data_IF_430737154549
#
_entry.id   IF_430737154549
#
_cell.length_a   1.000
_cell.length_b   1.000
_cell.length_c   1.000
_cell.angle_alpha   90.00
_cell.angle_beta   90.00
_cell.angle_gamma   90.00
#
_symmetry.space_group_name_H-M   'P 1'
#
loop_
_entity.id
_entity.type
_entity.pdbx_description
1 polymer ?
#
# COMPACT_ATOMS: atom_id res chain seq x y z
N UNK A 1 -0.91 -16.10 4.14
CA UNK A 1 0.53 -17.26 3.95
C UNK A 1 -0.19 -18.32 5.35
N UNK A 2 -1.04 -19.43 5.32
CA UNK A 2 -1.70 -19.96 6.37
C UNK A 2 -0.25 -21.03 6.66
N UNK A 3 -0.97 -22.07 8.18
CA UNK A 3 0.12 -22.55 8.53
C UNK A 3 0.45 -23.78 7.53
N UNK A 4 -0.55 -24.90 7.04
CA UNK A 4 -0.67 -25.31 6.00
C UNK A 4 -0.11 -25.24 4.81
N UNK A 5 -0.22 -24.11 4.23
CA UNK A 5 1.06 -23.18 2.91
C UNK A 5 2.11 -23.19 3.09
N UNK A 6 2.42 -22.93 4.52
CA UNK A 6 3.49 -23.12 5.29
C UNK A 6 4.78 -24.27 5.15
N UNK A 7 4.11 -24.64 5.65
CA UNK A 7 4.51 -26.22 5.17
C UNK A 7 5.04 -26.82 4.20
N UNK A 8 3.79 -26.83 3.41
CA UNK A 8 3.70 -27.37 2.19
C UNK A 8 4.45 -26.58 1.01
N UNK A 9 4.81 -25.38 1.08
CA UNK A 9 6.42 -24.67 0.81
C UNK A 9 7.37 -25.34 1.10
N UNK A 10 7.77 -25.57 2.82
CA UNK A 10 8.56 -26.28 3.08
C UNK A 10 9.11 -27.46 2.39
N UNK A 11 8.36 -28.38 2.65
CA UNK A 11 8.38 -29.35 1.89
C UNK A 11 8.84 -29.54 0.56
N UNK A 12 8.53 -28.41 -0.54
CA UNK A 12 8.40 -28.75 -1.89
C UNK A 12 9.98 -27.88 -1.80
N UNK A 13 10.61 -26.61 -0.74
CA UNK A 13 11.46 -25.93 -1.36
C UNK A 13 12.51 -27.01 -0.90
N UNK A 14 12.63 -27.38 0.69
CA UNK A 14 13.49 -27.78 1.21
C UNK A 14 13.31 -28.85 1.83
N UNK A 15 12.77 -29.95 1.62
CA UNK A 15 12.30 -31.69 1.84
C UNK A 15 11.62 -31.68 3.46
N UNK A 16 10.92 -32.65 4.03
CA UNK A 16 10.14 -32.42 5.17
C UNK A 16 10.83 -32.12 6.20
N UNK A 17 12.49 -32.69 6.23
CA UNK A 17 13.07 -32.17 7.00
C UNK A 17 13.90 -30.86 7.04
N UNK A 18 13.99 -30.46 6.24
CA UNK A 18 14.38 -28.91 5.65
C UNK A 18 13.74 -27.53 6.29
N UNK A 19 14.57 -26.50 6.28
CA UNK A 19 14.14 -25.65 7.40
C UNK A 19 14.28 -24.00 6.32
N UNK A 20 12.76 -23.49 5.92
CA UNK A 20 12.95 -22.23 5.34
C UNK A 20 13.24 -21.39 6.14
N UNK A 21 13.71 -20.15 5.43
CA UNK A 21 14.48 -19.12 6.29
C UNK A 21 13.35 -18.38 7.36
N UNK A 22 12.34 -18.59 7.42
CA UNK A 22 11.05 -18.05 8.06
C UNK A 22 11.19 -18.85 8.99
N UNK A 23 11.81 -19.97 8.88
CA UNK A 23 11.67 -21.50 10.49
C UNK A 23 12.73 -21.16 10.93
N UNK A 24 13.73 -20.21 10.77
CA UNK A 24 14.83 -20.01 11.13
C UNK A 24 15.00 -18.96 12.06
N UNK A 25 14.28 -17.79 12.81
CA UNK A 25 13.70 -16.92 13.22
C UNK A 25 13.48 -17.39 14.75
N UNK A 26 13.81 -16.93 15.45
CA UNK A 26 13.72 -17.21 16.99
C UNK A 26 13.14 -17.22 17.55
N UNK A 27 11.70 -16.03 17.18
CA UNK A 27 10.27 -16.26 18.05
C UNK A 27 9.34 -16.50 16.63
N UNK A 28 8.20 -16.99 17.09
CA UNK A 28 7.30 -17.66 16.36
C UNK A 28 5.20 -17.20 17.41
N UNK A 29 4.51 -16.89 17.13
CA UNK A 29 3.37 -16.60 17.49
C UNK A 29 2.27 -16.60 16.83
N UNK A 30 1.03 -17.41 17.34
CA UNK A 30 0.05 -17.31 16.92
C UNK A 30 -0.79 -15.95 16.84
N UNK A 31 -1.30 -15.75 15.65
CA UNK A 31 -2.19 -14.15 15.70
C UNK A 31 -3.33 -14.91 15.26
N UNK A 32 -4.79 -14.08 16.07
CA UNK A 32 -6.12 -14.13 15.46
C UNK A 32 -6.49 -13.46 14.73
N UNK A 33 -7.00 -13.49 13.28
CA UNK A 33 -7.20 -12.99 12.39
C UNK A 33 -8.29 -12.46 11.97
N UNK A 34 -9.73 -12.72 13.10
CA UNK A 34 -10.92 -12.04 12.85
C UNK A 34 -10.71 -10.42 12.56
N UNK A 35 -11.60 -10.06 11.58
CA UNK A 35 -11.72 -8.67 11.63
C UNK A 35 -13.21 -8.21 12.50
N UNK A 36 -13.42 -6.94 12.35
CA UNK A 36 -14.27 -6.10 13.57
C UNK A 36 -15.53 -6.59 13.03
N UNK A 37 -16.22 -6.85 12.06
CA UNK A 37 -16.99 -7.48 11.42
C UNK A 37 -17.30 -9.29 11.16
N UNK A 38 -15.85 -9.73 11.17
CA UNK A 38 -16.22 -11.12 10.41
C UNK A 38 -15.47 -11.84 11.05
N UNK A 39 -15.69 -13.16 10.78
CA UNK A 39 -14.90 -14.53 11.42
C UNK A 39 -13.56 -14.60 10.20
N UNK A 40 -13.72 -14.70 9.39
CA UNK A 40 -12.42 -14.86 8.10
C UNK A 40 -12.43 -13.36 7.34
N UNK A 41 -11.55 -12.57 8.02
CA UNK A 41 -10.99 -11.62 7.32
C UNK A 41 -10.58 -11.27 5.86
N UNK A 42 -10.86 -10.27 5.16
CA UNK A 42 -10.35 -10.39 4.20
C UNK A 42 -9.03 -9.57 4.39
N UNK A 43 -8.07 -9.02 3.14
CA UNK A 43 -6.85 -8.60 2.70
C UNK A 43 -7.12 -6.94 3.34
N UNK A 44 -7.74 -6.36 3.56
CA UNK A 44 -7.80 -4.96 3.73
C UNK A 44 -7.56 -4.65 5.35
N UNK A 45 -8.30 -5.07 6.09
CA UNK A 45 -8.79 -5.28 7.65
C UNK A 45 -7.26 -5.71 8.21
N UNK A 46 -6.79 -7.14 7.46
CA UNK A 46 -5.92 -7.64 8.20
C UNK A 46 -4.85 -7.26 7.92
N UNK A 47 -4.23 -6.83 6.85
CA UNK A 47 -2.97 -5.86 6.93
C UNK A 47 -3.29 -4.67 7.33
N UNK A 48 -4.45 -3.95 7.65
CA UNK A 48 -4.80 -2.54 8.11
C UNK A 48 -4.67 -2.95 9.76
N UNK A 49 -5.09 -3.77 10.52
CA UNK A 49 -5.11 -4.14 11.87
C UNK A 49 -3.23 -4.13 12.19
N UNK A 50 -2.45 -5.04 11.31
CA UNK A 50 -0.62 -4.85 11.50
C UNK A 50 0.15 -4.21 11.17
N UNK A 51 -0.85 -2.81 10.61
CA UNK A 51 -0.09 -1.69 10.68
C UNK A 51 -0.73 -0.83 11.26
N UNK A 52 -1.76 -0.33 12.14
CA UNK A 52 -2.26 0.29 13.10
C UNK A 52 -2.38 0.08 13.95
N UNK A 53 -2.79 -1.48 14.37
CA UNK A 53 -2.61 -1.91 15.94
C UNK A 53 -4.70 -1.86 16.11
N UNK A 54 -5.24 -1.47 15.23
CA UNK A 54 -7.33 -1.17 15.16
C UNK A 54 -7.60 -2.61 14.31
N UNK A 55 -8.58 -3.39 14.36
CA UNK A 55 -9.48 -3.66 13.76
C UNK A 55 -10.65 -3.05 13.09
N UNK A 56 -10.76 -3.31 11.93
CA UNK A 56 -11.74 -2.84 10.90
C UNK A 56 -12.61 -3.58 10.42
N UNK A 57 -13.96 -3.20 9.86
CA UNK A 57 -14.62 -4.05 8.63
C UNK A 57 -13.98 -4.52 7.52
N UNK A 58 -14.54 -5.68 6.67
CA UNK A 58 -13.74 -5.76 5.44
C UNK A 58 -14.20 -5.43 4.84
N UNK A 59 -13.51 -5.36 4.00
CA UNK A 59 -13.16 -3.80 2.61
C UNK A 59 -12.38 -2.85 3.17
N UNK A 60 -12.42 -2.03 4.30
CA UNK A 60 -11.64 -0.92 5.19
C UNK A 60 -10.41 -1.07 4.96
N UNK A 61 -9.60 -0.15 4.07
CA UNK A 61 -7.82 0.15 4.92
C UNK A 61 -8.31 1.35 5.54
N UNK A 62 -7.29 1.09 6.91
CA UNK A 62 -6.33 2.07 7.85
C UNK A 62 -7.57 3.01 8.46
N UNK A 63 -8.62 2.86 8.23
CA UNK A 63 -9.80 3.48 8.94
C UNK A 63 -9.94 3.19 10.49
N UNK A 64 -10.58 3.90 11.16
CA UNK A 64 -11.22 3.73 12.66
C UNK A 64 -12.32 2.06 12.54
N UNK A 65 -12.18 1.94 13.91
CA UNK A 65 -13.26 1.01 14.11
C UNK A 65 -14.78 1.37 14.01
N UNK A 66 -15.32 0.53 13.33
CA UNK A 66 -16.83 0.51 12.87
C UNK A 66 -17.38 1.47 11.72
N UNK A 67 -15.91 1.83 10.94
CA UNK A 67 -16.33 2.03 9.60
C UNK A 67 -17.15 0.99 8.92
N UNK A 68 -17.74 2.02 8.22
CA UNK A 68 -18.54 1.03 6.95
C UNK A 68 -18.16 0.75 6.08
N UNK A 69 -17.89 0.11 5.12
CA UNK A 69 -17.36 -0.45 3.68
C UNK A 69 -18.77 0.04 2.75
N UNK A 70 -18.15 0.90 1.92
CA UNK A 70 -19.23 1.24 1.17
C UNK A 70 -19.01 1.80 -0.58
N UNK A 71 -19.39 0.49 -1.30
CA UNK A 71 -18.97 0.79 -2.42
C UNK A 71 -18.57 1.71 -3.24
N UNK A 72 -17.17 1.77 -3.94
CA UNK A 72 -16.85 2.94 -5.12
C UNK A 72 -18.34 3.35 -6.01
N UNK A 73 -18.24 4.51 -6.41
CA UNK A 73 -19.35 4.82 -7.86
C UNK A 73 -19.24 4.40 -8.92
N UNK A 74 -20.28 4.24 -9.68
CA UNK A 74 -20.57 3.66 -11.44
C UNK A 74 -18.78 4.22 -11.99
N UNK A 75 -18.07 5.51 -11.27
CA UNK A 75 -16.78 5.87 -11.65
C UNK A 75 -15.73 5.14 -11.06
N UNK A 76 -15.81 4.54 -10.44
CA UNK A 76 -14.66 3.96 -9.01
C UNK A 76 -14.15 4.64 -7.99
N UNK A 77 -14.51 5.91 -7.88
CA UNK A 77 -14.43 7.15 -6.87
C UNK A 77 -15.03 6.35 -5.48
N UNK A 78 -14.54 6.80 -4.42
CA UNK A 78 -15.29 6.14 -3.15
C UNK A 78 -15.94 7.57 -2.77
N UNK A 79 -17.00 6.70 -2.12
CA UNK A 79 -17.89 7.19 -1.33
C UNK A 79 -17.95 7.03 0.27
N UNK A 80 -16.60 7.23 0.80
CA UNK A 80 -16.32 7.37 1.94
C UNK A 80 -17.34 8.43 3.04
N UNK A 81 -17.41 9.71 2.25
CA UNK A 81 -17.67 10.77 3.37
C UNK A 81 -19.42 11.07 2.37
N UNK A 82 -20.09 9.93 2.25
CA UNK A 82 -21.10 9.66 1.59
C UNK A 82 -22.29 9.11 2.54
N UNK A 83 -21.35 8.44 3.35
CA UNK A 83 -22.24 7.38 4.26
C UNK A 83 -22.13 8.19 6.01
N UNK A 84 -22.95 8.57 6.19
CA UNK A 84 -23.54 9.29 7.33
C UNK A 84 -22.69 8.73 8.74
N UNK A 85 -22.47 7.40 9.32
CA UNK A 85 -22.26 6.07 9.69
C UNK A 85 -20.43 6.36 9.83
N UNK A 86 -19.79 7.32 8.47
CA UNK A 86 -18.64 7.59 8.41
C UNK A 86 -18.05 8.39 8.76
N UNK A 87 -19.27 9.41 9.08
CA UNK A 87 -18.42 11.14 8.95
C UNK A 87 -17.78 11.47 10.37
N UNK A 88 -18.33 10.52 11.52
CA UNK A 88 -17.19 11.16 12.61
C UNK A 88 -15.78 9.69 12.84
N UNK A 89 -15.53 8.55 12.02
CA UNK A 89 -14.76 7.53 11.56
C UNK A 89 -13.55 8.21 11.12
N UNK A 90 -12.10 8.91 11.99
CA UNK A 90 -11.01 9.26 11.05
C UNK A 90 -10.05 8.13 10.61
N UNK A 91 -9.17 8.46 10.59
CA UNK A 91 -8.48 7.42 9.38
C UNK A 91 -7.17 6.97 10.98
N UNK A 92 -6.60 5.82 10.63
CA UNK A 92 -6.04 5.39 11.45
C UNK A 92 -4.12 5.40 11.01
N UNK A 93 -3.72 5.93 12.26
CA UNK A 93 -2.08 6.03 11.14
C UNK A 93 -1.34 4.64 11.27
N UNK A 94 -0.97 4.42 10.09
CA UNK A 94 0.07 3.53 9.87
C UNK A 94 1.66 3.25 10.04
N UNK A 95 2.07 2.72 10.41
CA UNK A 95 3.48 2.56 10.88
C UNK A 95 4.43 2.83 9.80
N UNK A 96 4.11 2.47 8.49
CA UNK A 96 5.13 3.58 7.63
C UNK A 96 5.17 4.99 8.06
N UNK A 97 3.52 5.40 7.94
CA UNK A 97 3.54 6.87 8.52
C UNK A 97 4.42 7.63 9.21
N UNK A 98 4.28 6.29 10.71
CA UNK A 98 4.82 6.58 12.13
C UNK A 98 6.53 6.40 11.55
N UNK A 99 7.00 5.60 10.68
CA UNK A 99 8.47 5.33 10.07
C UNK A 99 8.40 6.98 9.45
N UNK A 100 7.91 7.37 8.27
CA UNK A 100 7.86 8.74 7.71
C UNK A 100 8.03 9.95 8.67
N UNK A 101 7.35 10.23 10.00
CA UNK A 101 7.54 10.81 10.95
C UNK A 101 8.26 11.31 11.77
N UNK A 102 9.59 10.42 11.66
CA UNK A 102 10.20 10.08 12.12
C UNK A 102 11.61 9.69 11.42
N UNK A 103 11.37 10.06 10.27
CA UNK A 103 12.49 10.21 8.96
C UNK A 103 13.30 9.11 8.60
N UNK A 104 12.41 7.91 8.91
CA UNK A 104 13.01 6.58 8.45
C UNK A 104 12.76 6.39 6.94
N UNK A 105 14.15 5.66 6.35
CA UNK A 105 13.35 5.05 5.23
C UNK A 105 12.13 4.15 5.09
N UNK A 106 11.52 4.18 3.93
CA UNK A 106 10.13 3.55 3.82
C UNK A 106 10.01 2.67 2.36
N UNK A 107 9.46 1.44 2.31
CA UNK A 107 9.58 1.37 1.61
C UNK A 107 7.74 0.24 0.93
N UNK A 108 7.02 -0.22 -0.12
CA UNK A 108 6.56 -0.58 -0.31
C UNK A 108 6.71 -1.41 -1.59
N UNK A 109 6.45 -3.20 -1.13
CA UNK A 109 7.00 -3.71 -2.64
C UNK A 109 5.90 -4.88 -2.55
N UNK A 110 5.41 -5.31 -3.51
CA UNK A 110 4.69 -6.00 -3.81
C UNK A 110 4.78 -6.50 -4.98
N UNK A 111 4.24 -8.33 -5.22
CA UNK A 111 3.98 -8.93 -6.61
C UNK A 111 2.52 -8.43 -7.20
N UNK A 112 1.07 -8.15 -6.46
CA UNK A 112 0.46 -7.22 -6.64
C UNK A 112 0.18 -5.91 -7.59
N UNK A 113 -0.88 -5.80 -7.27
CA UNK A 113 -0.99 -4.06 -8.20
C UNK A 113 -0.46 -3.57 -6.53
N UNK A 114 0.09 -2.04 -6.67
CA UNK A 114 0.65 -1.19 -5.62
C UNK A 114 -0.91 -0.88 -4.89
N UNK A 115 -1.90 -0.47 -5.51
CA UNK A 115 -3.45 -0.07 -5.01
C UNK A 115 -4.00 -1.43 -4.32
N UNK A 116 -3.83 -2.47 -4.50
CA UNK A 116 -4.42 -3.53 -3.51
C UNK A 116 -4.51 -3.31 -2.14
N UNK A 117 -5.22 -4.48 -1.54
CA UNK A 117 -5.91 -3.76 -0.52
C UNK A 117 -4.62 -4.26 0.59
N UNK A 118 -3.28 -5.08 0.15
CA UNK A 118 -2.43 -5.02 1.01
C UNK A 118 -1.57 -4.04 1.16
N UNK A 119 -0.69 -4.10 0.20
CA UNK A 119 0.10 -2.37 0.04
C UNK A 119 -0.72 -1.29 0.17
N UNK A 120 -2.00 -0.78 0.03
CA UNK A 120 -2.20 0.08 0.04
C UNK A 120 -3.02 0.14 1.85
N UNK A 121 -2.91 -0.93 2.76
CA UNK A 121 -2.86 -0.83 3.84
C UNK A 121 -1.97 -0.12 4.79
N UNK A 122 -0.57 0.07 4.38
CA UNK A 122 0.93 0.68 4.62
C UNK A 122 0.56 2.10 4.09
N UNK A 123 -0.42 2.62 3.66
CA UNK A 123 -0.26 4.35 2.95
C UNK A 123 -1.59 5.05 3.26
N UNK A 124 -2.72 4.53 2.86
CA UNK A 124 -3.73 4.81 2.43
C UNK A 124 -4.57 4.68 2.83
N UNK A 125 -5.67 5.16 3.25
CA UNK A 125 -6.94 5.66 4.50
C UNK A 125 -8.41 5.43 3.21
N UNK A 126 -9.22 4.54 3.50
CA UNK A 126 -10.54 4.03 2.55
C UNK A 126 -11.50 3.41 3.62
N UNK A 127 -12.31 3.59 2.73
CA UNK A 127 -13.90 3.16 3.48
C UNK A 127 -13.74 1.88 2.47
N UNK A 128 -13.39 1.23 1.06
CA UNK A 128 -13.36 0.74 0.05
C UNK A 128 -11.68 0.30 -0.23
N UNK A 129 -11.59 -0.82 -0.04
CA UNK A 129 -10.42 -1.26 -0.87
C UNK A 129 -10.41 -1.36 -2.53
N UNK A 130 -11.48 -1.31 -3.01
CA UNK A 130 -12.07 -1.43 -4.79
C UNK A 130 -11.90 0.21 -5.01
N UNK A 131 -12.02 1.27 -4.60
CA UNK A 131 -11.56 2.40 -4.63
C UNK A 131 -10.04 2.57 -5.38
N UNK A 132 -9.19 1.93 -6.08
CA UNK A 132 -7.91 1.34 -6.38
C UNK A 132 -7.40 2.77 -7.63
N UNK A 133 -7.93 4.05 -7.63
CA UNK A 133 -7.83 4.83 -8.61
C UNK A 133 -7.64 6.11 -7.41
N UNK A 134 -8.84 6.00 -6.22
CA UNK A 134 -8.38 6.64 -5.30
C UNK A 134 -7.15 6.57 -4.06
N UNK A 135 -6.87 5.22 -4.05
CA UNK A 135 -5.67 4.80 -3.38
C UNK A 135 -4.67 5.28 -4.43
N UNK A 136 -4.37 5.08 -5.29
CA UNK A 136 -3.11 5.63 -6.20
C UNK A 136 -2.57 6.85 -5.90
N UNK A 137 -3.89 7.97 -5.45
CA UNK A 137 -3.89 9.04 -5.60
C UNK A 137 -3.09 9.68 -3.95
N UNK A 138 -3.55 9.01 -3.43
CA UNK A 138 -3.30 8.86 -1.49
C UNK A 138 -1.70 9.04 -1.78
N UNK A 139 -0.64 7.72 -2.67
CA UNK A 139 0.59 7.60 -3.00
C UNK A 139 1.49 9.25 -3.35
N UNK A 140 0.89 9.62 -4.28
CA UNK A 140 1.73 10.77 -5.11
C UNK A 140 1.64 11.74 -4.42
N UNK A 141 2.85 12.13 -4.19
CA UNK A 141 3.16 13.84 -3.99
C UNK A 141 2.54 14.73 -4.62
N UNK A 142 1.62 15.74 -4.42
CA UNK A 142 1.43 16.52 -4.53
C UNK A 142 1.91 17.92 -4.21
N UNK A 143 2.97 19.03 -4.14
CA UNK A 143 3.77 19.51 -4.12
C UNK A 143 2.81 21.07 -3.82
N UNK A 144 1.32 20.94 -4.09
CA UNK A 144 0.18 22.23 -4.02
C UNK A 144 -0.57 22.00 -3.46
N UNK A 145 -1.59 20.55 -2.57
CA UNK A 145 -2.43 20.33 -2.67
C UNK A 145 -3.01 20.37 -4.25
N UNK A 146 -3.23 19.20 -4.44
CA UNK A 146 -3.96 19.10 -5.77
C UNK A 146 -5.11 19.36 -5.37
N UNK A 147 -6.02 19.94 -6.59
CA UNK A 147 -7.73 20.02 -6.59
C UNK A 147 -8.13 19.43 -5.70
N UNK A 148 -7.66 18.01 -6.45
CA UNK A 148 -8.20 16.85 -5.36
C UNK A 148 -8.59 16.75 -3.63
N UNK A 149 -7.12 16.93 -3.24
CA UNK A 149 -6.70 16.97 -2.05
C UNK A 149 -6.50 15.39 -1.69
N UNK A 150 -5.98 14.78 -2.45
CA UNK A 150 -5.80 13.10 -2.27
C UNK A 150 -4.78 12.71 -1.81
N UNK A 151 -3.69 13.62 -1.77
CA UNK A 151 -2.31 12.63 -1.18
C UNK A 151 -2.39 12.65 0.42
N UNK A 152 -1.80 11.19 0.61
CA UNK A 152 -1.94 11.06 2.15
C UNK A 152 -0.93 12.13 2.62
N UNK A 153 -0.88 13.20 2.90
CA UNK A 153 0.07 13.88 3.61
C UNK A 153 0.56 13.66 4.98
N UNK A 154 0.35 12.95 5.32
CA UNK A 154 1.19 12.11 6.32
C UNK A 154 2.50 11.19 5.90
N UNK A 155 2.52 11.22 4.40
CA UNK A 155 3.47 10.44 4.01
C UNK A 155 4.61 11.20 3.59
N UNK A 156 4.13 12.53 3.97
CA UNK A 156 5.12 13.63 3.83
C UNK A 156 5.60 14.16 2.35
N UNK A 157 7.05 13.86 2.00
CA UNK A 157 7.45 13.86 0.64
C UNK A 157 7.51 12.31 0.04
N UNK A 158 6.53 11.78 0.27
CA UNK A 158 6.23 10.03 -0.28
C UNK A 158 7.20 9.26 0.39
N UNK A 159 6.66 7.93 -0.47
CA UNK A 159 7.03 6.82 0.17
C UNK A 159 8.42 6.62 -0.70
N UNK A 160 9.90 6.04 -0.24
CA UNK A 160 11.15 6.30 -0.78
C UNK A 160 11.05 5.11 -1.88
N UNK A 161 10.02 3.71 -1.49
CA UNK A 161 10.35 2.73 -2.43
C UNK A 161 9.37 2.25 -2.94
N UNK A 162 8.85 2.31 -3.95
CA UNK A 162 7.26 2.03 -4.39
C UNK A 162 7.54 0.55 -5.61
N UNK A 163 7.09 -0.62 -5.47
CA UNK A 163 7.85 -1.48 -6.16
C UNK A 163 6.22 -2.44 -6.34
N UNK A 164 5.80 -2.82 -7.47
CA UNK A 164 4.61 -3.49 -7.71
C UNK A 164 3.87 -3.30 -9.10
N UNK A 165 2.93 -4.15 -9.34
CA UNK A 165 1.92 -3.69 -10.76
C UNK A 165 1.43 -2.50 -10.71
N UNK A 166 -0.02 -2.57 -11.35
CA UNK A 166 -1.14 -1.91 -11.38
C UNK A 166 -0.86 -0.33 -12.45
N UNK A 167 -0.06 -0.10 -12.87
CA UNK A 167 0.02 0.93 -13.85
C UNK A 167 -1.38 1.40 -14.56
N UNK A 168 -2.41 0.69 -14.80
CA UNK A 168 -3.49 1.13 -15.18
C UNK A 168 -4.29 2.18 -14.00
N UNK A 169 -4.34 2.16 -12.52
CA UNK A 169 -4.87 3.15 -12.20
C UNK A 169 -4.09 4.49 -11.50
N UNK A 170 -2.63 4.13 -12.52
CA UNK A 170 -2.16 5.80 -12.44
C UNK A 170 -2.06 6.61 -13.56
N UNK A 171 -2.90 5.92 -15.19
CA UNK A 171 -2.78 6.63 -16.57
C UNK A 171 -4.54 6.90 -16.44
N UNK A 172 -4.80 7.72 -17.17
CA UNK A 172 -5.96 8.37 -17.97
C UNK A 172 -6.47 7.35 -18.90
N UNK A 173 -7.90 7.03 -19.18
CA UNK A 173 -8.62 5.76 -19.77
C UNK A 173 -8.19 5.90 -21.36
N UNK A 174 -7.77 7.44 -21.74
CA UNK A 174 -7.32 7.30 -22.94
C UNK A 174 -5.70 7.25 -23.41
N UNK A 175 -5.11 7.06 -22.07
CA UNK A 175 -3.75 6.46 -22.28
C UNK A 175 -3.57 4.92 -21.56
N UNK A 176 -4.69 4.38 -22.13
CA UNK A 176 -4.64 2.65 -21.28
C UNK A 176 -4.94 2.26 -20.17
N UNK A 177 -4.73 3.57 -19.07
CA UNK A 177 -5.42 3.33 -17.78
C UNK A 177 -7.02 3.15 -17.45
N UNK A 178 -7.17 3.28 -15.88
CA UNK A 178 -8.49 3.52 -15.36
C UNK A 178 -8.86 4.35 -14.68
N UNK A 179 -8.05 5.68 -15.19
CA UNK A 179 -8.57 6.85 -14.24
C UNK A 179 -9.77 7.81 -14.68
N UNK A 180 -10.72 8.67 -14.25
CA UNK A 180 -11.32 9.12 -14.93
C UNK A 180 -11.63 10.60 -14.56
N UNK A 181 -10.36 10.74 -14.10
CA UNK A 181 -10.13 12.30 -13.92
C UNK A 181 -8.92 13.27 -14.91
N UNK A 182 -8.76 12.13 -15.60
CA UNK A 182 -7.78 12.79 -17.11
C UNK A 182 -6.26 12.62 -16.08
N UNK A 183 -5.93 12.27 -14.94
CA UNK A 183 -4.43 12.50 -14.57
C UNK A 183 -3.66 11.22 -15.04
N UNK A 184 -2.11 12.18 -15.34
CA UNK A 184 -1.23 10.66 -15.17
C UNK A 184 -0.78 10.95 -13.85
N UNK A 185 -0.98 10.03 -12.98
CA UNK A 185 -0.13 10.23 -11.77
C UNK A 185 1.54 9.33 -12.17
N UNK A 186 1.82 9.13 -12.91
CA UNK A 186 3.15 8.94 -13.53
C UNK A 186 4.36 9.92 -13.35
N UNK A 187 3.41 10.73 -14.57
CA UNK A 187 3.84 12.47 -15.11
C UNK A 187 3.85 12.63 -14.02
N UNK A 188 3.31 13.08 -12.47
CA UNK A 188 2.99 13.49 -11.81
C UNK A 188 4.60 13.23 -10.19
N UNK A 189 4.31 11.66 -10.18
CA UNK A 189 5.42 10.91 -9.80
C UNK A 189 7.28 11.58 -10.24
N UNK A 190 7.42 11.90 -11.68
CA UNK A 190 8.18 11.78 -11.96
C UNK A 190 8.92 13.63 -11.86
N UNK A 191 7.54 14.38 -12.05
CA UNK A 191 7.55 15.96 -11.49
C UNK A 191 8.44 15.96 -9.98
N UNK A 192 7.60 14.93 -9.38
CA UNK A 192 8.16 14.80 -7.81
C UNK A 192 9.43 14.42 -7.52
N UNK A 193 10.38 14.07 -8.79
CA UNK A 193 11.68 13.25 -8.81
C UNK A 193 11.88 11.95 -8.72
N UNK A 194 10.46 11.21 -8.51
CA UNK A 194 10.76 9.17 -8.62
C UNK A 194 11.10 9.37 -9.70
N UNK A 195 12.12 7.95 -9.66
CA UNK A 195 12.31 7.67 -11.59
C UNK A 195 11.47 6.18 -11.44
N UNK A 196 11.01 6.44 -12.61
CA UNK A 196 10.36 5.32 -12.96
C UNK A 196 10.98 3.96 -13.69
N UNK A 197 10.64 2.94 -13.51
CA UNK A 197 11.10 1.87 -13.77
C UNK A 197 10.34 0.45 -14.36
N UNK A 198 10.35 -0.03 -15.50
CA UNK A 198 9.31 -1.10 -16.23
C UNK A 198 9.56 -2.18 -16.31
N UNK A 199 11.12 -2.62 -15.98
CA UNK A 199 11.66 -3.97 -16.22
C UNK A 199 12.85 -4.07 -15.70
N UNK A 200 13.27 -5.67 -15.19
CA UNK A 200 14.54 -5.74 -14.18
C UNK A 200 15.86 -5.63 -14.75
N UNK A 201 15.65 -4.80 -16.36
CA UNK A 201 17.42 -4.49 -16.41
C UNK A 201 17.45 -3.05 -15.88
N UNK A 202 16.46 -2.15 -16.37
CA UNK A 202 16.47 -0.95 -15.48
C UNK A 202 16.67 -0.85 -13.93
N UNK A 203 16.25 -2.17 -13.30
CA UNK A 203 16.09 -2.37 -11.92
C UNK A 203 17.19 -2.40 -11.86
N UNK A 204 18.14 -3.27 -12.49
CA UNK A 204 19.63 -3.96 -11.91
C UNK A 204 20.50 -2.81 -12.43
N UNK A 205 19.96 -2.13 -13.42
CA UNK A 205 21.27 -1.12 -13.76
C UNK A 205 21.29 0.35 -12.54
N UNK A 206 20.04 0.35 -11.75
CA UNK A 206 19.78 1.38 -10.77
C UNK A 206 21.13 1.58 -9.84
N UNK A 207 21.64 2.66 -9.56
CA UNK A 207 23.15 3.29 -9.09
C UNK A 207 22.03 4.01 -7.70
N UNK A 208 21.98 3.40 -6.74
CA UNK A 208 21.62 4.22 -5.64
C UNK A 208 23.05 4.45 -5.49
N UNK A 209 22.28 6.30 -5.72
CA UNK A 209 23.53 7.59 -5.45
C UNK A 209 23.52 7.62 -3.72
N UNK A 210 25.02 7.73 -3.81
CA UNK A 210 25.57 7.79 -2.57
C UNK A 210 24.54 7.79 -1.20
N UNK A 211 24.45 6.32 -0.85
CA UNK A 211 23.67 6.26 0.01
C UNK A 211 24.65 5.89 1.27
N UNK A 212 24.94 7.42 1.84
CA UNK A 212 25.75 7.26 3.54
C UNK A 212 24.51 6.56 4.26
N UNK A 213 25.24 4.99 4.60
CA UNK A 213 24.21 4.48 5.89
C UNK A 213 24.48 5.71 7.45
N UNK A 214 23.23 6.46 7.19
CA UNK A 214 22.93 7.23 8.26
C UNK A 214 21.44 6.61 8.41
N UNK A 215 20.83 6.24 9.70
CA UNK A 215 19.44 5.63 9.71
C UNK A 215 18.04 6.99 9.29
N UNK A 216 18.45 7.93 8.72
CA UNK A 216 18.02 9.26 8.60
C UNK A 216 17.76 9.70 7.37
N UNK A 217 17.92 9.44 6.30
CA UNK A 217 17.46 9.74 5.38
C UNK A 217 17.79 8.75 3.89
N UNK A 218 16.77 8.13 3.41
CA UNK A 218 16.53 7.59 2.10
C UNK A 218 16.37 9.18 1.29
N UNK A 219 17.13 9.41 0.55
CA UNK A 219 16.66 10.31 -0.93
C UNK A 219 17.00 9.59 -2.32
N UNK A 220 16.21 8.81 -2.43
CA UNK A 220 16.40 8.73 -4.44
C UNK A 220 14.86 7.52 -4.29
N UNK A 221 13.71 8.25 -4.99
CA UNK A 221 12.33 7.61 -4.52
C UNK A 221 12.08 6.68 -5.95
N UNK A 222 11.63 5.59 -5.56
CA UNK A 222 11.67 4.58 -6.69
C UNK A 222 10.22 3.44 -7.08
N UNK A 223 10.01 3.77 -8.20
CA UNK A 223 8.56 2.95 -8.38
C UNK A 223 8.99 2.54 -10.02
N UNK A 224 8.81 0.85 -9.78
CA UNK A 224 8.98 -0.22 -10.51
C UNK A 224 7.60 -1.03 -10.55
N UNK A 225 7.09 -1.33 -11.95
CA UNK A 225 6.24 -2.04 -12.30
C UNK A 225 6.59 -3.34 -12.52
N UNK A 226 6.87 -4.57 -11.38
CA UNK A 226 7.47 -5.55 -12.22
C UNK A 226 6.55 -6.77 -11.79
N UNK A 227 4.94 -7.07 -12.61
CA UNK A 227 4.89 -8.31 -13.56
C UNK A 227 4.14 -8.06 -14.31
#
# INVERSE_FOLDING_TARGET
>A
MGITTLTAARIYAVGEDGQLPIDQLPESAFVRTFSEGAQVTDSAPSLGAYMTGVKMKNEVISMQTGTIAVEPNQAGNHQCGTNPQNQNKQDTQTLLELAKARGWGTGVVTTTRITHATPASTYAHICHRDAENDIASQLVPSSQGDIYQRYNVKLKDGVDVILGGGKRQFLPKDQGGERIDQRNLIAEMQQAGYRMIYDQTQLSQMKLGKITLNIKKWKNNLLSYCF
#
